data_IF_307560237410
#
_entry.id   IF_307560237410
#
_cell.length_a   1.000
_cell.length_b   1.000
_cell.length_c   1.000
_cell.angle_alpha   90.00
_cell.angle_beta   90.00
_cell.angle_gamma   90.00
#
_symmetry.space_group_name_H-M   'P 1'
#
loop_
_entity.id
_entity.type
_entity.pdbx_description
1 polymer ?
#
# COMPACT_ATOMS: atom_id res chain seq x y z
N UNK A 1 15.75 6.73 -0.74
CA UNK A 1 14.26 7.47 -0.26
C UNK A 1 13.31 6.71 -1.52
N UNK A 2 12.06 6.74 -0.97
CA UNK A 2 10.81 5.88 -1.91
C UNK A 2 10.35 7.41 -2.78
N UNK A 3 10.79 7.27 -4.54
CA UNK A 3 9.82 8.13 -5.37
C UNK A 3 8.51 7.74 -5.42
N UNK A 4 7.85 8.78 -5.15
CA UNK A 4 6.22 8.85 -5.65
C UNK A 4 6.23 9.35 -6.94
N UNK A 5 5.72 8.21 -7.72
CA UNK A 5 5.23 8.32 -8.58
C UNK A 5 3.54 7.94 -9.23
N UNK A 6 3.68 8.55 -10.63
CA UNK A 6 2.03 8.14 -10.95
C UNK A 6 1.99 6.70 -11.48
N UNK A 7 0.83 6.19 -11.03
CA UNK A 7 0.33 4.72 -12.17
C UNK A 7 -0.07 5.21 -13.18
N UNK A 8 0.25 4.17 -14.93
CA UNK A 8 -0.49 4.98 -15.45
C UNK A 8 -1.21 4.29 -15.82
N UNK A 9 -1.83 3.18 -15.10
CA UNK A 9 -3.10 3.05 -14.92
C UNK A 9 -3.65 3.22 -13.96
N UNK A 10 -3.56 3.33 -12.21
CA UNK A 10 -4.08 4.10 -11.15
C UNK A 10 -4.15 5.24 -10.96
N UNK A 11 -3.25 6.31 -11.97
CA UNK A 11 -3.08 7.57 -11.27
C UNK A 11 -2.78 8.29 -10.65
N UNK A 12 -2.67 9.50 -10.08
CA UNK A 12 -2.13 9.80 -8.95
C UNK A 12 -3.50 11.08 -8.60
N UNK A 13 -3.70 11.21 -7.24
CA UNK A 13 -4.86 12.02 -6.54
C UNK A 13 -3.75 13.11 -6.08
N UNK A 14 -3.95 14.72 -6.07
CA UNK A 14 -2.90 15.70 -5.73
C UNK A 14 -3.79 15.33 -4.23
N UNK A 15 -2.82 15.19 -2.90
CA UNK A 15 -3.19 15.34 -1.72
C UNK A 15 -3.13 16.97 -1.22
N UNK A 16 -3.82 17.45 -0.35
CA UNK A 16 -3.93 18.81 0.22
C UNK A 16 -3.17 18.23 1.77
N UNK A 17 -1.85 19.35 1.69
CA UNK A 17 -1.25 19.55 2.96
C UNK A 17 -1.69 19.85 4.01
N UNK A 18 -1.13 19.00 5.12
CA UNK A 18 -1.95 19.35 6.22
C UNK A 18 -1.14 20.79 6.73
N UNK A 19 -2.18 21.49 7.37
CA UNK A 19 -1.39 23.26 7.74
C UNK A 19 -0.72 23.03 8.92
N UNK A 20 -1.23 21.87 9.93
CA UNK A 20 -0.82 21.89 11.19
C UNK A 20 0.72 20.88 11.72
N UNK A 21 0.29 19.68 10.00
CA UNK A 21 0.88 18.60 10.63
C UNK A 21 2.28 18.50 8.96
N UNK A 22 3.87 19.32 9.61
CA UNK A 22 4.14 19.15 8.48
C UNK A 22 4.61 17.63 7.71
N UNK A 23 4.54 18.20 6.27
CA UNK A 23 4.81 16.96 5.61
C UNK A 23 3.95 15.51 5.65
N UNK A 24 2.83 16.00 6.02
CA UNK A 24 1.84 14.89 5.91
C UNK A 24 0.53 16.04 5.00
N UNK A 25 -0.36 15.30 4.26
CA UNK A 25 -0.98 15.30 3.40
C UNK A 25 -2.30 14.30 3.40
N UNK A 26 -3.35 15.34 3.03
CA UNK A 26 -4.67 14.34 3.33
C UNK A 26 -5.00 13.89 1.67
N UNK A 27 -6.07 13.13 1.70
CA UNK A 27 -6.02 12.61 0.33
C UNK A 27 -7.73 12.17 0.09
N UNK A 28 -8.12 12.34 -0.78
CA UNK A 28 -9.72 12.34 -1.06
C UNK A 28 -9.86 10.59 -0.73
N UNK A 29 -11.14 10.54 0.20
CA UNK A 29 -11.25 9.17 0.06
C UNK A 29 -12.40 8.36 -0.92
N UNK A 30 -11.82 6.91 -1.30
CA UNK A 30 -13.21 6.81 -2.73
C UNK A 30 -14.06 5.56 -1.81
N UNK A 31 -15.44 5.95 -2.42
CA UNK A 31 -16.28 4.59 -1.54
C UNK A 31 -16.45 4.05 -2.73
N UNK A 32 -16.27 3.65 -4.12
CA UNK A 32 -15.87 2.35 -4.80
C UNK A 32 -15.41 1.49 -4.31
N UNK A 33 -15.55 -0.04 -4.17
CA UNK A 33 -14.29 -0.73 -3.66
C UNK A 33 -13.64 -1.09 -4.76
N UNK A 34 -14.33 -1.54 -6.12
CA UNK A 34 -13.14 -1.62 -7.08
C UNK A 34 -12.34 -0.86 -7.43
N UNK A 35 -11.20 -1.31 -8.08
CA UNK A 35 -10.16 -0.28 -8.58
C UNK A 35 -10.20 -0.60 -9.57
N UNK A 36 -11.01 0.18 -10.78
CA UNK A 36 -10.64 0.28 -12.25
C UNK A 36 -9.86 1.20 -12.84
N UNK A 37 -9.29 0.68 -13.90
CA UNK A 37 -7.87 1.76 -14.22
C UNK A 37 -8.52 2.81 -14.91
N UNK A 38 -9.45 2.98 -15.04
CA UNK A 38 -10.56 4.36 -15.21
C UNK A 38 -10.30 5.60 -14.20
N UNK A 39 -10.76 4.88 -13.43
CA UNK A 39 -10.78 6.27 -12.18
C UNK A 39 -9.41 7.20 -11.96
N UNK A 40 -8.68 6.36 -11.62
CA UNK A 40 -7.40 7.30 -11.63
C UNK A 40 -7.35 7.66 -10.40
N UNK A 41 -7.88 6.98 -9.37
CA UNK A 41 -7.65 7.35 -7.70
C UNK A 41 -6.28 7.05 -7.18
N UNK A 42 -5.39 6.57 -7.16
CA UNK A 42 -4.51 6.02 -6.66
C UNK A 42 -3.46 7.45 -5.91
N UNK A 43 -3.44 6.95 -4.35
CA UNK A 43 -2.89 8.04 -3.11
C UNK A 43 -1.39 8.37 -3.68
N UNK A 44 -0.12 7.36 -4.38
CA UNK A 44 0.90 7.33 -5.09
C UNK A 44 1.17 5.66 -5.05
N UNK A 45 2.11 5.82 -5.75
CA UNK A 45 2.76 4.41 -6.39
C UNK A 45 4.46 4.77 -5.98
N UNK A 46 4.61 3.50 -5.27
CA UNK A 46 5.67 3.21 -4.60
C UNK A 46 6.79 2.11 -5.35
N UNK A 47 7.79 1.84 -5.54
CA UNK A 47 8.96 1.15 -5.63
C UNK A 47 10.16 1.41 -4.80
N UNK A 48 11.30 0.09 -4.36
CA UNK A 48 12.30 0.40 -3.91
C UNK A 48 13.81 0.25 -4.81
N UNK A 49 13.43 0.01 -6.24
CA UNK A 49 14.38 -0.65 -7.14
C UNK A 49 15.18 0.92 -7.29
N UNK A 50 15.21 1.86 -7.22
CA UNK A 50 16.48 2.75 -7.27
C UNK A 50 17.15 2.61 -5.85
N UNK A 51 17.14 2.02 -4.98
CA UNK A 51 17.85 1.76 -3.73
C UNK A 51 18.33 0.44 -3.71
N UNK A 52 18.36 -0.37 -3.96
CA UNK A 52 18.68 -1.60 -4.08
C UNK A 52 18.23 -2.37 -3.26
N UNK A 53 17.51 -1.85 -2.23
CA UNK A 53 16.50 -2.53 -0.89
C UNK A 53 15.27 -3.04 -1.11
N UNK A 54 14.80 -4.14 -0.38
CA UNK A 54 13.59 -4.79 -0.44
C UNK A 54 12.49 -3.93 0.08
N UNK A 55 11.15 -3.92 -0.19
CA UNK A 55 10.31 -2.91 0.29
C UNK A 55 9.60 -3.55 1.36
N UNK A 56 9.46 -2.37 2.38
CA UNK A 56 8.83 -3.31 3.75
C UNK A 56 7.34 -2.83 3.69
N UNK A 57 6.19 -3.34 3.94
CA UNK A 57 5.29 -2.65 4.70
C UNK A 57 4.58 -3.02 5.77
N UNK A 58 3.98 -2.51 6.64
CA UNK A 58 3.39 -2.18 8.10
C UNK A 58 1.80 -2.07 7.65
N UNK A 59 1.02 -2.96 8.38
CA UNK A 59 -0.08 -2.82 8.37
C UNK A 59 -0.85 -2.28 9.61
N UNK A 60 -2.28 -1.78 9.31
CA UNK A 60 -3.06 -1.12 10.31
C UNK A 60 -2.97 -2.43 11.95
N UNK A 61 -2.88 -3.85 11.37
CA UNK A 61 -2.57 -4.49 12.76
C UNK A 61 -0.93 -4.28 13.31
N UNK A 62 -0.45 -3.63 13.23
CA UNK A 62 0.59 -3.30 13.44
C UNK A 62 2.00 -4.71 12.94
N UNK A 63 1.90 -5.30 11.58
CA UNK A 63 2.49 -6.10 11.73
C UNK A 63 3.17 -5.99 10.21
N UNK A 64 4.32 -6.34 9.77
CA UNK A 64 5.22 -5.63 8.66
C UNK A 64 5.50 -6.82 7.92
N UNK A 65 5.15 -6.60 6.75
CA UNK A 65 6.09 -7.11 5.83
C UNK A 65 7.01 -7.58 4.74
N UNK A 66 8.06 -7.85 4.71
CA UNK A 66 9.01 -7.63 3.33
C UNK A 66 9.01 -8.31 2.17
N UNK A 67 8.92 -7.53 0.81
CA UNK A 67 8.63 -8.22 -0.24
C UNK A 67 9.63 -8.87 -0.58
N UNK A 68 9.27 -10.22 -1.27
CA UNK A 68 10.15 -11.48 -1.80
C UNK A 68 10.97 -10.84 -3.10
N UNK A 69 10.67 -10.19 -3.53
CA UNK A 69 11.13 -9.43 -5.23
C UNK A 69 11.48 -8.04 -5.11
N UNK A 70 12.26 -7.42 -5.63
CA UNK A 70 12.74 -6.59 -5.46
C UNK A 70 12.32 -4.87 -6.02
N UNK A 71 11.31 -6.22 -7.40
CA UNK A 71 10.77 -4.78 -7.83
C UNK A 71 9.47 -4.29 -7.48
N UNK A 72 8.98 -4.90 -6.68
CA UNK A 72 7.57 -5.22 -5.58
C UNK A 72 7.21 -3.80 -6.35
N UNK A 73 6.14 -3.21 -6.46
CA UNK A 73 5.30 -2.14 -6.59
C UNK A 73 3.84 -1.99 -5.56
N UNK A 74 3.71 -1.10 -5.04
CA UNK A 74 2.58 -0.95 -4.59
C UNK A 74 1.83 0.67 -4.99
N UNK A 75 0.69 0.41 -5.31
CA UNK A 75 -0.20 1.53 -5.06
C UNK A 75 -0.63 1.60 -4.48
N UNK A 76 -1.14 3.09 -3.40
CA UNK A 76 -1.92 3.03 -2.47
C UNK A 76 -3.43 3.26 -3.04
N UNK A 77 -4.28 3.40 -2.41
CA UNK A 77 -5.70 3.44 -2.93
C UNK A 77 -6.34 4.13 -1.72
N UNK A 78 -7.16 4.84 -1.64
CA UNK A 78 -7.48 5.12 0.19
C UNK A 78 -9.23 4.64 -0.24
N UNK A 79 -9.76 4.08 0.31
CA UNK A 79 -11.30 3.01 0.13
C UNK A 79 -11.94 4.23 1.64
N UNK A 80 -13.30 4.28 1.88
CA UNK A 80 -13.70 4.59 2.49
C UNK A 80 -14.99 4.14 2.44
N UNK A 81 -15.19 3.07 3.12
CA UNK A 81 -16.75 2.63 3.34
C UNK A 81 -17.59 2.78 4.17
N UNK A 82 -17.29 4.12 5.15
CA UNK A 82 -18.17 5.39 5.50
C UNK A 82 -17.80 6.63 5.76
N UNK A 83 -18.35 7.65 5.31
CA UNK A 83 -17.46 8.96 5.72
C UNK A 83 -16.36 9.32 6.77
N UNK A 84 -16.82 8.15 8.10
CA UNK A 84 -15.88 8.51 9.41
C UNK A 84 -14.91 7.71 9.05
N UNK A 85 -14.98 6.39 8.08
CA UNK A 85 -14.21 5.35 8.00
C UNK A 85 -13.60 4.99 6.54
N UNK A 86 -12.10 5.54 6.74
CA UNK A 86 -11.15 5.22 5.90
C UNK A 86 -10.07 4.39 5.90
N UNK A 87 -9.55 3.43 4.73
CA UNK A 87 -8.80 2.70 5.10
C UNK A 87 -7.45 2.62 3.64
N UNK A 88 -6.47 2.41 3.75
CA UNK A 88 -5.28 2.94 2.64
C UNK A 88 -4.97 1.55 2.13
N UNK A 89 -5.49 0.42 1.11
CA UNK A 89 -5.10 -0.26 0.66
C UNK A 89 -3.98 -0.57 -0.43
N UNK A 90 -3.37 -1.16 -0.22
CA UNK A 90 -1.63 -1.60 -1.12
C UNK A 90 -2.34 -2.43 -2.04
N UNK A 91 -2.31 -1.87 -3.67
CA UNK A 91 -2.74 -2.87 -4.90
C UNK A 91 -1.10 -3.01 -5.20
N UNK A 92 -0.98 -4.23 -4.79
CA UNK A 92 0.26 -5.06 -5.46
C UNK A 92 0.92 -5.60 -7.00
N UNK A 93 1.74 -5.22 -7.44
CA UNK A 93 2.14 -5.62 -8.76
C UNK A 93 3.65 -6.10 -8.75
N UNK A 94 3.95 -7.12 -9.22
CA UNK A 94 5.34 -7.59 -9.29
C UNK A 94 6.01 -8.25 -10.54
N UNK A 95 7.17 -8.30 -10.65
CA UNK A 95 7.46 -8.28 -12.12
C UNK A 95 6.80 -10.33 -12.06
N UNK A 96 7.17 -11.00 -11.24
CA UNK A 96 7.13 -12.65 -11.31
C UNK A 96 5.42 -12.68 -10.84
N UNK A 97 5.25 -13.99 -11.60
CA UNK A 97 4.23 -14.37 -11.13
C UNK A 97 3.55 -14.94 -9.69
N UNK A 98 4.59 -15.20 -8.87
CA UNK A 98 4.96 -15.58 -7.49
C UNK A 98 5.42 -14.51 -6.52
N UNK A 99 5.36 -13.17 -6.97
CA UNK A 99 6.30 -11.80 -5.99
C UNK A 99 4.98 -11.53 -5.05
N UNK A 100 5.32 -11.42 -3.91
CA UNK A 100 4.39 -11.42 -2.21
C UNK A 100 5.34 -10.45 -1.43
N UNK A 101 4.40 -10.38 -0.44
CA UNK A 101 5.06 -9.55 1.23
C UNK A 101 4.95 -10.84 1.68
N UNK A 102 6.18 -11.26 2.42
CA UNK A 102 6.15 -11.91 3.44
C UNK A 102 6.29 -11.61 4.58
N UNK A 103 6.12 -12.75 5.77
CA UNK A 103 6.45 -12.63 6.92
C UNK A 103 7.45 -12.72 7.37
N UNK A 104 7.85 -13.09 8.79
CA UNK A 104 9.47 -13.00 9.46
C UNK A 104 10.00 -14.64 9.42
N UNK A 105 8.51 -15.76 9.14
CA UNK A 105 9.27 -17.03 8.70
C UNK A 105 9.14 -17.13 7.00
N UNK A 106 9.29 -15.92 6.24
CA UNK A 106 9.26 -16.28 4.69
C UNK A 106 8.19 -16.88 3.91
N UNK A 107 6.72 -17.09 5.16
CA UNK A 107 4.97 -17.67 4.34
C UNK A 107 4.86 -16.28 3.33
N UNK A 108 4.16 -16.54 2.76
CA UNK A 108 3.42 -15.59 2.11
C UNK A 108 2.37 -15.02 2.45
N UNK A 109 1.92 -13.56 2.53
CA UNK A 109 0.75 -13.38 3.24
C UNK A 109 0.06 -12.22 2.50
N UNK A 110 0.80 -11.50 1.50
CA UNK A 110 0.09 -11.31 0.20
C UNK A 110 0.65 -10.94 -1.10
N UNK A 111 -0.05 -11.42 -2.18
CA UNK A 111 0.77 -11.85 -3.40
C UNK A 111 -0.08 -11.00 -4.16
N UNK A 112 0.82 -10.45 -5.31
CA UNK A 112 0.88 -9.62 -6.66
C UNK A 112 -0.63 -10.01 -7.24
N UNK A 113 -0.55 -11.50 -7.67
CA UNK A 113 -1.93 -11.94 -8.07
C UNK A 113 -2.76 -12.20 -7.66
N UNK A 114 -3.16 -12.03 -6.28
CA UNK A 114 -4.55 -11.82 -5.41
C UNK A 114 -5.33 -11.22 -5.61
N UNK A 115 -5.25 -9.83 -6.19
CA UNK A 115 -5.93 -8.75 -6.69
C UNK A 115 -6.80 -8.88 -7.60
N UNK A 116 -6.88 -10.45 -8.64
CA UNK A 116 -7.22 -10.57 -9.38
C UNK A 116 -7.68 -12.19 -9.22
N UNK A 117 -9.19 -12.52 -10.07
CA UNK A 117 -9.81 -13.53 -9.46
C UNK A 117 -9.76 -14.53 -10.73
N UNK A 118 -10.09 -15.62 -10.62
CA UNK A 118 -10.36 -16.39 -12.09
C UNK A 118 -10.92 -16.24 -12.91
N UNK A 119 -11.67 -15.41 -12.89
CA UNK A 119 -12.27 -15.24 -14.33
C UNK A 119 -11.79 -14.06 -14.94
N UNK A 120 -10.10 -13.18 -14.39
CA UNK A 120 -9.60 -12.56 -14.78
C UNK A 120 -10.37 -10.90 -14.70
N UNK A 121 -11.14 -11.01 -13.21
CA UNK A 121 -11.25 -9.61 -12.76
C UNK A 121 -11.20 -9.11 -11.36
N UNK A 122 -10.92 -7.80 -11.40
CA UNK A 122 -10.06 -7.26 -10.47
C UNK A 122 -11.07 -7.27 -9.05
N UNK A 123 -10.15 -8.02 -7.79
CA UNK A 123 -11.04 -7.99 -6.67
C UNK A 123 -11.53 -6.44 -6.03
N UNK A 124 -12.39 -6.42 -5.40
CA UNK A 124 -12.87 -5.48 -4.71
C UNK A 124 -11.37 -5.24 -3.36
N UNK A 125 -11.09 -4.27 -2.97
CA UNK A 125 -9.93 -3.98 -2.06
C UNK A 125 -10.19 -4.43 -0.76
N UNK A 126 -11.77 -4.79 -0.55
CA UNK A 126 -12.30 -5.59 0.61
C UNK A 126 -12.06 -6.86 1.05
N UNK A 127 -12.09 -7.57 0.02
CA UNK A 127 -11.78 -9.08 -0.58
C UNK A 127 -10.65 -9.68 0.63
N UNK A 128 -10.02 -9.13 1.11
CA UNK A 128 -8.83 -9.36 1.79
C UNK A 128 -7.74 -10.15 0.90
N UNK A 129 -7.32 -9.35 -0.46
CA UNK A 129 -6.23 -10.19 -0.79
C UNK A 129 -5.22 -8.82 -0.56
N UNK A 130 -5.77 -7.49 -0.63
CA UNK A 130 -5.03 -6.24 -0.17
C UNK A 130 -4.79 -5.73 1.12
N UNK A 131 -3.36 -5.69 1.55
CA UNK A 131 -2.88 -5.34 2.20
C UNK A 131 -3.37 -3.62 2.99
N UNK A 132 -4.04 -3.57 4.16
CA UNK A 132 -4.00 -1.81 4.58
C UNK A 132 -2.99 -1.16 4.93
N UNK A 133 -2.50 -0.88 4.21
CA UNK A 133 -1.19 -0.30 4.75
C UNK A 133 -0.88 0.96 5.67
N UNK A 134 -0.32 1.04 6.70
CA UNK A 134 -0.30 1.71 7.86
C UNK A 134 1.37 2.48 7.08
N UNK A 135 1.92 1.90 6.23
CA UNK A 135 3.39 3.02 6.42
C UNK A 135 4.29 2.12 5.14
N UNK A 136 5.19 2.17 4.01
CA UNK A 136 5.74 1.80 3.09
C UNK A 136 7.30 2.39 3.65
N UNK A 137 8.06 1.92 3.08
CA UNK A 137 9.54 1.56 3.28
C UNK A 137 10.25 0.94 2.55
N UNK A 138 11.97 1.36 2.25
CA UNK A 138 12.55 0.40 1.52
C UNK A 138 13.56 0.05 2.43
N UNK A 139 14.07 -1.03 2.78
CA UNK A 139 15.30 -1.38 3.43
C UNK A 139 14.27 -2.72 4.71
N UNK A 140 15.05 -2.63 5.58
CA UNK A 140 14.73 -2.99 6.85
C UNK A 140 13.27 -3.35 6.96
N UNK A 141 12.50 -4.26 7.37
CA UNK A 141 11.18 -4.09 8.37
C UNK A 141 11.15 -4.40 9.47
N UNK A 142 10.89 -2.85 10.33
CA UNK A 142 11.33 -2.63 12.09
C UNK A 142 10.65 -4.23 12.91
N UNK A 143 11.17 -4.88 13.47
CA UNK A 143 10.68 -6.30 13.92
C UNK A 143 9.16 -5.77 14.72
N UNK A 144 8.26 -6.86 14.64
CA UNK A 144 6.72 -6.38 14.90
C UNK A 144 7.31 -6.33 16.60
N UNK A 145 7.64 -5.18 16.93
CA UNK A 145 7.61 -4.79 18.47
C UNK A 145 7.20 -3.40 18.32
N UNK A 146 6.04 -3.24 19.09
CA UNK A 146 4.69 -2.24 19.73
C UNK A 146 5.24 -0.66 19.54
N UNK A 147 4.60 -0.62 18.21
CA UNK A 147 4.21 0.86 17.99
C UNK A 147 4.95 1.68 18.90
N UNK A 148 5.59 2.91 17.81
CA UNK A 148 5.93 4.14 18.21
C UNK A 148 5.24 4.61 18.87
N UNK A 149 5.22 4.30 20.35
CA UNK A 149 4.39 5.07 21.58
C UNK A 149 3.83 6.37 21.20
N UNK A 150 2.18 6.76 20.98
CA UNK A 150 1.53 7.78 20.58
C UNK A 150 2.67 8.75 19.92
N UNK A 151 2.76 9.36 18.74
CA UNK A 151 3.07 10.44 18.60
C UNK A 151 1.48 11.47 18.93
N UNK A 152 1.40 11.86 20.43
CA UNK A 152 0.63 13.05 20.88
C UNK A 152 1.29 14.36 19.95
N UNK A 153 0.60 14.69 19.17
CA UNK A 153 1.47 15.56 18.61
C UNK A 153 1.08 17.29 19.40
N UNK A 154 2.18 17.75 19.42
CA UNK A 154 2.25 18.98 20.24
C UNK A 154 1.02 20.07 19.54
#
# INVERSE_FOLDING_TARGET
MTTAQSSEVYGRVAGEACADCPGVSYYPGVTNPLVTGTTKTAINNYNCVSTGLKMCICTDEEKCYSADDDNMVITLYPYCGTPTTCVVYGLLNGDAENSAFVDGQNTKVYSANDGIDENFDFRPVTSGAFPKVKSVSCGVCPPVSECLADATNP
#
